data_IF_516757150652
#
_entry.id   IF_516757150652
#
_cell.length_a   1.000
_cell.length_b   1.000
_cell.length_c   1.000
_cell.angle_alpha   90.00
_cell.angle_beta   90.00
_cell.angle_gamma   90.00
#
_symmetry.space_group_name_H-M   'P 1'
#
loop_
_entity.id
_entity.type
_entity.pdbx_description
1 polymer ?
#
# COMPACT_ATOMS: atom_id res chain seq x y z
N UNK A 1 -13.48 0.43 14.74
CA UNK A 1 -12.59 0.80 14.48
C UNK A 1 -12.46 0.98 13.10
N UNK A 2 -12.09 2.35 12.29
CA UNK A 2 -12.03 2.63 11.43
C UNK A 2 -10.72 1.34 10.85
N UNK A 3 -10.60 0.90 9.12
CA UNK A 3 -9.66 0.50 8.73
C UNK A 3 -8.57 1.02 8.23
N UNK A 4 -7.31 0.76 8.39
CA UNK A 4 -6.01 1.44 7.82
C UNK A 4 -5.78 0.76 6.74
N UNK A 5 -5.85 1.48 5.79
CA UNK A 5 -5.40 1.39 4.27
C UNK A 5 -4.25 2.09 4.16
N UNK A 6 -3.31 1.17 3.29
CA UNK A 6 -1.66 1.68 2.77
C UNK A 6 -1.68 1.36 1.04
N UNK A 7 -1.37 2.24 0.50
CA UNK A 7 -0.91 2.15 -0.88
C UNK A 7 0.33 1.64 -0.82
N UNK A 8 0.78 0.69 -1.82
CA UNK A 8 1.95 0.24 -2.02
C UNK A 8 3.36 1.33 -2.66
N UNK A 9 3.43 1.67 -3.98
CA UNK A 9 4.00 2.22 -4.98
C UNK A 9 4.57 3.84 -4.30
N UNK A 10 5.51 3.60 -4.17
CA UNK A 10 5.78 5.15 -3.52
C UNK A 10 5.01 5.55 -2.14
N UNK A 11 4.28 4.53 -1.83
CA UNK A 11 4.25 4.41 0.05
C UNK A 11 4.92 3.88 0.93
N UNK A 12 4.64 2.49 0.73
CA UNK A 12 5.36 1.65 1.52
C UNK A 12 7.03 0.84 0.93
N UNK A 13 6.34 1.07 -0.90
CA UNK A 13 7.51 -0.01 -1.27
C UNK A 13 8.28 1.34 -2.57
N UNK A 14 9.16 1.14 -2.90
CA UNK A 14 10.14 1.87 -3.41
C UNK A 14 10.36 1.83 -4.80
N UNK A 15 8.70 1.62 -5.31
CA UNK A 15 9.00 0.92 -6.90
C UNK A 15 9.90 2.68 -7.90
N UNK A 16 9.71 3.28 -7.48
CA UNK A 16 10.17 4.40 -8.27
C UNK A 16 11.41 4.86 -7.90
N UNK A 17 11.96 4.47 -6.60
CA UNK A 17 13.47 4.43 -6.68
C UNK A 17 14.29 3.02 -7.65
N UNK A 18 13.65 2.24 -7.90
CA UNK A 18 14.16 1.21 -8.98
C UNK A 18 14.95 1.62 -10.48
N UNK A 19 16.16 1.58 -10.69
CA UNK A 19 16.72 1.87 -12.01
C UNK A 19 15.61 1.54 -13.00
N UNK A 20 15.36 2.55 -14.04
CA UNK A 20 14.96 2.08 -15.08
C UNK A 20 13.51 1.49 -15.12
N UNK A 21 12.82 1.77 -13.73
CA UNK A 21 11.47 0.84 -13.43
C UNK A 21 10.30 1.56 -14.51
N UNK A 22 9.98 2.65 -15.23
CA UNK A 22 9.07 2.39 -16.14
C UNK A 22 9.53 1.78 -17.32
N UNK A 23 10.93 1.79 -17.64
CA UNK A 23 10.90 1.04 -18.68
C UNK A 23 10.64 -0.72 -18.57
N UNK A 24 10.88 -0.87 -17.95
CA UNK A 24 10.55 -2.43 -17.18
C UNK A 24 8.91 -2.71 -17.29
N UNK A 25 8.32 -1.45 -16.72
CA UNK A 25 6.84 -1.61 -16.75
C UNK A 25 6.43 -1.89 -18.41
N UNK A 26 7.01 -0.70 -19.22
CA UNK A 26 6.61 -0.49 -20.44
C UNK A 26 6.40 -2.25 -21.29
N UNK A 27 7.80 -2.61 -20.97
CA UNK A 27 8.34 -3.89 -21.38
C UNK A 27 7.39 -5.17 -20.59
N UNK A 28 6.15 -5.01 -19.84
CA UNK A 28 5.42 -5.74 -19.35
C UNK A 28 6.38 -6.73 -18.03
N UNK A 29 7.22 -6.35 -17.62
CA UNK A 29 8.46 -6.77 -16.40
C UNK A 29 7.63 -6.23 -15.41
N UNK A 30 7.36 -7.56 -14.19
CA UNK A 30 7.66 -7.41 -12.97
C UNK A 30 8.44 -7.06 -11.68
N UNK A 31 9.45 -6.71 -12.89
CA UNK A 31 10.84 -6.90 -11.66
C UNK A 31 11.04 -5.73 -11.01
N UNK A 32 10.09 -4.23 -11.33
CA UNK A 32 10.81 -3.28 -10.35
C UNK A 32 9.48 -3.48 -9.31
N UNK A 33 8.45 -4.34 -9.69
CA UNK A 33 7.63 -4.69 -8.34
C UNK A 33 8.32 -5.32 -6.87
N UNK A 34 9.07 -6.36 -7.67
CA UNK A 34 9.85 -7.48 -7.02
C UNK A 34 10.86 -6.96 -6.26
N UNK A 35 11.32 -5.87 -7.30
CA UNK A 35 12.97 -5.52 -6.77
C UNK A 35 12.77 -4.31 -5.51
N UNK A 36 11.79 -3.54 -5.49
CA UNK A 36 11.39 -2.13 -4.83
C UNK A 36 11.91 -2.97 -3.30
N UNK A 37 12.96 -1.84 -2.74
CA UNK A 37 13.02 -1.63 -1.16
C UNK A 37 11.84 -1.20 -0.27
N UNK A 38 11.98 -1.29 1.22
CA UNK A 38 10.65 -1.05 2.07
C UNK A 38 10.80 0.56 2.17
N UNK A 39 10.60 1.59 2.36
CA UNK A 39 10.41 3.04 2.63
C UNK A 39 10.17 3.27 3.71
N UNK A 40 10.41 2.43 4.78
CA UNK A 40 10.30 2.59 6.06
C UNK A 40 10.64 1.75 7.10
N UNK A 41 10.90 1.91 8.35
CA UNK A 41 11.45 0.58 9.13
C UNK A 41 10.22 -0.52 9.01
N UNK A 42 10.00 -1.93 8.77
CA UNK A 42 9.15 -2.62 8.73
C UNK A 42 9.08 -3.11 9.99
N UNK A 43 10.37 -3.41 10.62
CA UNK A 43 10.01 -3.94 12.16
C UNK A 43 9.09 -3.40 13.16
N UNK A 44 9.39 -1.74 12.77
CA UNK A 44 8.69 -1.01 13.67
C UNK A 44 7.09 -0.83 12.87
N UNK A 45 6.60 -0.65 11.35
CA UNK A 45 5.57 -0.55 11.18
C UNK A 45 5.32 -1.75 11.52
N UNK A 46 5.48 -3.48 11.35
CA UNK A 46 5.04 -4.59 11.76
C UNK A 46 4.31 -4.49 13.38
N UNK A 47 5.28 -4.19 14.25
CA UNK A 47 4.89 -4.15 15.50
C UNK A 47 3.76 -3.03 16.05
N UNK A 48 3.92 -2.26 15.26
CA UNK A 48 2.62 -0.75 15.43
C UNK A 48 1.31 -1.22 14.69
N UNK A 49 1.17 -2.53 13.50
CA UNK A 49 0.11 -3.14 13.04
C UNK A 49 -0.63 -4.00 13.58
N UNK A 50 0.91 -4.46 14.59
CA UNK A 50 -0.32 -5.98 14.99
C UNK A 50 -0.76 -5.21 16.22
N UNK A 51 -0.02 -4.26 17.04
CA UNK A 51 -0.63 -3.36 17.71
C UNK A 51 -1.79 -2.73 18.14
N UNK A 52 -2.05 -2.32 17.18
CA UNK A 52 -3.57 -1.56 16.30
C UNK A 52 -4.57 -2.39 15.99
N UNK A 53 -4.22 -4.02 15.43
CA UNK A 53 -5.11 -4.80 15.09
C UNK A 53 -5.14 -5.72 16.30
N UNK A 54 -4.71 -5.91 17.31
CA UNK A 54 -5.19 -6.19 18.77
C UNK A 54 -6.01 -5.18 20.10
N UNK A 55 -6.30 -4.08 19.04
CA UNK A 55 -7.27 -2.96 19.87
C UNK A 55 -8.33 -2.73 19.05
N UNK A 56 -8.54 -3.42 17.52
CA UNK A 56 -9.78 -3.88 16.54
C UNK A 56 -9.30 -3.00 15.61
N UNK A 57 -8.44 -2.18 15.28
CA UNK A 57 -8.42 -1.83 13.96
C UNK A 57 -7.67 -2.87 13.19
N UNK A 58 -8.69 -2.38 11.85
CA UNK A 58 -8.36 -3.45 10.55
C UNK A 58 -7.14 -2.88 9.67
N UNK A 59 -6.47 -4.06 8.73
CA UNK A 59 -5.50 -3.05 8.25
C UNK A 59 -6.03 -3.58 7.29
N UNK A 60 -5.28 -3.13 6.09
CA UNK A 60 -5.55 -3.41 4.56
C UNK A 60 -4.64 -2.75 3.05
N UNK A 61 -4.47 -3.34 2.11
CA UNK A 61 -3.31 -2.96 1.17
C UNK A 61 -4.91 -2.41 -0.12
N UNK A 62 -4.71 -1.22 -0.79
CA UNK A 62 -5.38 -0.81 -2.07
C UNK A 62 -4.23 -0.03 -2.54
N UNK A 63 -3.80 -0.76 -3.50
CA UNK A 63 -2.83 -0.38 -4.67
C UNK A 63 -3.06 -0.35 -6.50
N UNK A 64 -3.34 0.24 -6.93
CA UNK A 64 -3.23 -0.07 -8.14
C UNK A 64 -2.21 -0.76 -9.53
N UNK A 65 -3.13 -1.40 -10.11
CA UNK A 65 -1.68 -2.25 -11.10
C UNK A 65 -1.62 -1.33 -11.96
N UNK A 66 -0.28 -1.80 -12.73
CA UNK A 66 0.30 -0.43 -13.84
C UNK A 66 -0.48 -0.14 -14.76
N UNK A 67 -0.19 1.30 -15.14
CA UNK A 67 -1.46 2.01 -15.87
C UNK A 67 -1.53 1.59 -17.35
N UNK A 68 -0.82 0.64 -17.66
CA UNK A 68 -0.95 0.02 -19.18
C UNK A 68 -0.39 -1.19 -18.92
N UNK A 69 -0.46 -2.08 -20.07
CA UNK A 69 -0.42 -3.44 -20.12
C UNK A 69 -1.35 -4.39 -20.49
N UNK A 70 -1.24 -5.54 -20.67
CA UNK A 70 -2.39 -6.62 -20.86
C UNK A 70 -2.77 -7.20 -19.87
N UNK A 71 -4.29 -8.09 -19.91
CA UNK A 71 -4.74 -8.59 -18.62
C UNK A 71 -4.00 -9.32 -18.19
N UNK A 72 -3.14 -10.29 -18.82
CA UNK A 72 -1.69 -11.29 -18.29
C UNK A 72 -1.26 -10.67 -17.20
N UNK A 73 -0.84 -9.33 -17.79
CA UNK A 73 0.55 -8.32 -17.02
C UNK A 73 -0.29 -7.80 -15.93
N UNK A 74 -1.42 -7.31 -15.85
CA UNK A 74 -2.07 -6.94 -14.45
C UNK A 74 -1.96 -8.48 -13.93
N UNK A 75 -2.75 -9.03 -14.02
CA UNK A 75 -2.94 -10.76 -12.87
C UNK A 75 -0.97 -10.90 -12.67
N UNK A 76 -0.18 -10.74 -13.12
CA UNK A 76 0.98 -10.76 -12.77
C UNK A 76 1.50 -9.60 -11.80
N UNK A 77 1.11 -8.32 -11.70
CA UNK A 77 2.11 -7.14 -10.92
C UNK A 77 0.40 -7.18 -10.07
N UNK A 78 -0.41 -7.80 -9.87
CA UNK A 78 -1.18 -8.54 -8.65
C UNK A 78 -0.75 -9.66 -7.68
N UNK A 79 -0.06 -10.56 -8.81
CA UNK A 79 0.52 -11.27 -7.88
C UNK A 79 2.17 -11.36 -7.31
N UNK A 80 3.19 -10.47 -7.94
CA UNK A 80 4.28 -10.08 -7.71
C UNK A 80 4.33 -9.17 -6.22
N UNK A 81 2.85 -8.05 -6.73
CA UNK A 81 3.15 -7.35 -5.05
C UNK A 81 2.06 -7.95 -4.02
N UNK A 82 1.16 -9.39 -3.70
CA UNK A 82 0.97 -10.01 -3.02
C UNK A 82 2.39 -10.74 -2.40
N UNK A 83 2.84 -11.17 -3.37
CA UNK A 83 4.29 -12.19 -2.56
C UNK A 83 5.50 -11.09 -2.19
N UNK A 84 5.01 -9.88 -2.40
CA UNK A 84 6.20 -8.57 -2.01
C UNK A 84 5.75 -8.17 -0.48
N UNK A 85 4.24 -8.17 -0.55
CA UNK A 85 4.16 -8.34 1.33
C UNK A 85 4.38 -9.06 2.24
N UNK A 86 4.07 -10.70 1.25
CA UNK A 86 4.69 -11.61 2.16
C UNK A 86 5.91 -12.05 2.61
N UNK A 87 6.64 -11.63 1.77
CA UNK A 87 8.42 -11.45 1.69
C UNK A 87 8.80 -10.61 2.65
N UNK A 88 8.29 -9.46 2.38
CA UNK A 88 8.78 -7.77 3.50
C UNK A 88 8.10 -7.68 4.75
N UNK A 89 6.80 -8.22 4.71
CA UNK A 89 5.96 -7.91 5.68
C UNK A 89 5.20 -9.27 6.44
N UNK A 90 6.25 -10.71 6.60
CA UNK A 90 5.62 -11.51 6.95
C UNK A 90 4.66 -12.03 8.05
N UNK A 91 5.37 -11.02 9.18
CA UNK A 91 4.46 -11.32 10.28
C UNK A 91 3.30 -10.26 10.23
N UNK A 92 2.74 -9.63 9.21
CA UNK A 92 1.10 -8.53 9.45
C UNK A 92 0.33 -9.72 8.92
N UNK A 93 -0.80 -9.79 9.06
CA UNK A 93 -1.78 -10.88 8.79
C UNK A 93 -2.77 -9.87 8.26
N UNK A 94 -2.87 -9.41 6.83
CA UNK A 94 -3.92 -8.25 6.40
C UNK A 94 -5.47 -9.01 6.48
N UNK A 95 -6.00 -7.62 7.05
CA UNK A 95 -7.77 -7.94 7.15
C UNK A 95 -7.97 -8.29 5.53
N UNK A 96 -7.30 -7.08 4.57
CA UNK A 96 -7.67 -6.95 3.40
C UNK A 96 -6.37 -6.69 2.53
N UNK A 97 -6.76 -7.37 0.98
CA UNK A 97 -5.38 -7.22 -0.01
C UNK A 97 -6.21 -6.43 -1.14
N UNK A 98 -6.47 -5.54 -1.48
CA UNK A 98 -7.22 -4.63 -2.70
C UNK A 98 -6.00 -4.30 -3.79
N UNK A 99 -5.93 -4.69 -4.68
CA UNK A 99 -5.15 -4.41 -6.09
C UNK A 99 -6.33 -4.25 -7.23
N UNK A 100 -6.26 -3.27 -7.72
CA UNK A 100 -7.52 -2.36 -8.59
C UNK A 100 -6.47 -2.11 -9.80
N UNK A 101 -7.00 -1.69 -10.79
CA UNK A 101 -6.60 -1.12 -12.05
C UNK A 101 -6.41 0.42 -11.95
N UNK A 102 -5.52 0.87 -12.60
CA UNK A 102 -5.33 2.11 -12.49
C UNK A 102 -5.80 3.21 -12.72
N UNK A 103 -6.51 3.97 -11.83
CA UNK A 103 -7.01 4.97 -11.97
C UNK A 103 -8.82 4.54 -11.53
N UNK A 104 -8.76 3.27 -10.46
CA UNK A 104 -10.19 3.27 -9.60
C UNK A 104 -9.85 4.25 -8.35
N UNK A 105 -11.03 4.33 -8.23
CA UNK A 105 -11.94 5.72 -7.15
C UNK A 105 -11.67 4.60 -5.89
N UNK A 106 -10.08 5.05 -4.91
CA UNK A 106 -10.20 4.20 -4.04
C UNK A 106 -10.98 4.27 -2.67
N UNK A 107 -11.32 5.69 -2.51
CA UNK A 107 -12.51 5.49 -1.66
C UNK A 107 -13.73 5.08 -2.07
N UNK A 108 -14.36 4.86 -3.08
CA UNK A 108 -15.25 3.90 -3.35
C UNK A 108 -15.20 2.56 -3.43
N UNK A 109 -13.93 2.10 -4.00
CA UNK A 109 -13.91 0.76 -3.52
C UNK A 109 -13.81 0.40 -1.53
N UNK A 110 -13.33 1.23 -1.08
CA UNK A 110 -12.76 0.70 0.45
C UNK A 110 -13.96 1.45 1.22
N UNK A 111 -15.16 2.43 0.48
CA UNK A 111 -15.45 2.57 1.93
C UNK A 111 -15.30 3.25 2.83
N UNK A 112 -14.31 4.43 3.14
CA UNK A 112 -13.50 4.95 4.20
C UNK A 112 -12.50 4.20 4.98
N UNK A 113 -12.15 4.94 6.18
CA UNK A 113 -10.83 5.01 6.61
C UNK A 113 -9.86 5.49 6.59
N UNK A 114 -8.92 5.17 7.48
CA UNK A 114 -7.27 6.42 7.20
C UNK A 114 -7.09 5.70 6.29
N UNK A 115 -6.76 6.18 5.03
CA UNK A 115 -5.43 5.83 3.72
C UNK A 115 -3.99 6.61 3.64
N UNK A 116 -2.78 5.40 3.79
CA UNK A 116 -2.13 6.22 3.40
C UNK A 116 -1.50 5.98 2.19
N UNK A 117 -0.90 7.39 1.74
CA UNK A 117 -0.96 7.17 -0.05
C UNK A 117 -0.40 8.43 -0.74
N UNK A 118 1.26 7.92 -1.58
CA UNK A 118 2.00 9.64 -1.88
C UNK A 118 1.13 10.02 -2.52
N UNK A 119 -0.03 9.77 -3.67
CA UNK A 119 -0.42 10.89 -4.53
C UNK A 119 -1.46 11.58 -3.88
N UNK A 120 -0.80 12.97 -4.15
CA UNK A 120 -1.91 13.58 -3.65
C UNK A 120 -3.14 13.69 -4.31
N UNK A 121 -3.75 13.49 -5.51
CA UNK A 121 -4.99 13.13 -6.07
C UNK A 121 -6.07 11.84 -5.38
N UNK A 122 -4.93 10.94 -4.72
CA UNK A 122 -5.57 10.04 -3.87
C UNK A 122 -6.25 10.52 -3.10
N UNK A 123 -5.73 11.13 -2.04
CA UNK A 123 -5.74 11.48 -0.69
C UNK A 123 -6.82 13.02 -0.90
N UNK A 124 -7.04 13.37 -2.35
CA UNK A 124 -7.76 14.81 -2.47
C UNK A 124 -9.10 13.93 -2.26
N UNK A 125 -9.06 12.60 -2.92
CA UNK A 125 -10.54 12.12 -4.00
C UNK A 125 -10.79 11.21 -2.26
N UNK A 126 -10.18 10.81 -1.46
CA UNK A 126 -10.54 10.32 -0.45
C UNK A 126 -11.48 10.82 0.95
N UNK A 127 -12.34 10.87 0.69
CA UNK A 127 -13.75 11.03 1.78
C UNK A 127 -13.59 10.73 3.14
N UNK A 128 -12.23 10.79 3.82
CA UNK A 128 -12.29 10.38 5.14
C UNK A 128 -10.84 11.37 5.18
N UNK A 129 -10.05 10.32 6.68
CA UNK A 129 -8.92 10.74 6.95
C UNK A 129 -7.87 9.64 5.86
N UNK A 130 -6.89 10.95 5.52
CA UNK A 130 -5.96 10.52 4.41
C UNK A 130 -4.52 11.32 4.78
N UNK A 131 -3.15 11.01 4.18
CA UNK A 131 -1.94 11.23 4.80
C UNK A 131 -0.64 11.33 3.72
N UNK A 132 -0.17 11.68 3.76
CA UNK A 132 1.62 11.25 2.99
C UNK A 132 2.41 9.90 3.81
N UNK A 133 3.09 9.40 2.92
CA UNK A 133 3.48 8.46 3.54
C UNK A 133 4.82 9.06 4.54
N UNK A 134 5.32 10.06 4.47
CA UNK A 134 6.31 10.49 5.88
C UNK A 134 5.39 10.42 7.29
N UNK A 135 3.74 10.35 7.05
CA UNK A 135 3.29 10.79 8.04
C UNK A 135 2.65 9.20 9.13
N UNK A 136 3.37 8.64 8.46
CA UNK A 136 2.60 7.33 8.49
C UNK A 136 3.11 6.67 10.16
N UNK A 137 4.22 7.09 10.51
CA UNK A 137 4.68 6.27 11.93
C UNK A 137 4.08 7.10 13.08
N UNK A 138 4.01 8.77 12.45
CA UNK A 138 3.73 9.41 13.77
C UNK A 138 2.28 9.03 14.26
N UNK A 139 0.98 8.66 12.92
CA UNK A 139 -0.15 8.59 12.72
C UNK A 139 -0.48 7.44 13.45
N UNK A 140 0.11 6.33 13.11
CA UNK A 140 -0.24 4.98 13.57
C UNK A 140 0.38 5.33 15.30
N UNK A 141 1.75 5.88 15.87
CA UNK A 141 1.38 5.96 17.32
C UNK A 141 0.54 6.95 17.93
N UNK A 142 0.05 7.90 17.46
CA UNK A 142 -0.76 8.58 17.54
C UNK A 142 -2.17 7.70 17.97
N UNK A 143 -2.65 6.93 17.06
CA UNK A 143 -3.83 6.16 17.19
C UNK A 143 -3.64 5.44 18.30
N UNK A 144 -2.62 4.42 18.68
CA UNK A 144 -2.56 3.82 19.65
C UNK A 144 -2.21 4.34 20.66
N UNK A 145 -1.99 5.87 21.21
CA UNK A 145 -2.52 7.08 22.75
C UNK A 145 -3.64 7.41 22.36
N UNK A 146 -4.95 7.04 21.74
CA UNK A 146 -6.13 7.14 22.31
C UNK A 146 -7.02 6.06 22.09
N UNK A 147 -6.12 4.90 22.48
CA UNK A 147 -6.97 3.38 22.70
C UNK A 147 -6.76 3.05 23.99
#
# INVERSE_FOLDING_TARGET
>A
MKTIWFDLDGCIAGLYAVENWLDYLQNESTYPYEAAKPLLNFSMLAKLLRKLQNHGYKIGIISWTSKSGSEEYHNRVEYAKRQWLARHLPSVVWDEIRIVRYGTNKYLSCGGGILFDDEERNRDSWEDESYAPEDIIRILKSLLEEV
#
